data_IF_054055911074
#
_entry.id   IF_054055911074
#
_cell.length_a   1.000
_cell.length_b   1.000
_cell.length_c   1.000
_cell.angle_alpha   90.00
_cell.angle_beta   90.00
_cell.angle_gamma   90.00
#
_symmetry.space_group_name_H-M   'P 1'
#
loop_
_entity.id
_entity.type
_entity.pdbx_description
1 polymer ?
#
# COMPACT_ATOMS: atom_id res chain seq x y z
N UNK A 1 3.97 -0.78 -33.01
CA UNK A 1 4.26 -0.26 -31.67
C UNK A 1 4.08 -1.52 -30.80
N UNK A 2 5.67 -2.33 -29.81
CA UNK A 2 5.63 -3.03 -29.17
C UNK A 2 5.59 -3.02 -28.02
N UNK A 3 5.13 -3.10 -27.05
CA UNK A 3 5.37 -2.82 -25.81
C UNK A 3 6.40 -2.83 -25.21
N UNK A 4 7.35 -2.71 -24.37
CA UNK A 4 8.74 -2.79 -23.28
C UNK A 4 7.80 -3.45 -22.81
N UNK A 5 8.47 -4.90 -22.37
CA UNK A 5 8.15 -5.27 -21.25
C UNK A 5 8.53 -4.75 -20.02
N UNK A 6 7.74 -4.21 -19.13
CA UNK A 6 8.53 -3.89 -17.64
C UNK A 6 9.28 -4.44 -16.48
N UNK A 7 10.19 -4.02 -16.60
CA UNK A 7 11.71 -4.84 -15.90
C UNK A 7 11.46 -3.80 -14.54
N UNK A 8 10.07 -3.62 -14.27
CA UNK A 8 9.94 -3.68 -12.95
C UNK A 8 9.64 -4.51 -12.01
N UNK A 9 10.16 -4.63 -10.81
CA UNK A 9 10.03 -5.94 -10.23
C UNK A 9 8.63 -5.46 -9.49
N UNK A 10 7.84 -6.40 -9.91
CA UNK A 10 6.04 -6.08 -9.26
C UNK A 10 5.96 -7.39 -8.43
N UNK A 11 5.20 -6.88 -7.57
CA UNK A 11 4.28 -8.55 -6.31
C UNK A 11 3.49 -7.62 -6.46
N UNK A 12 2.27 -9.33 -6.43
CA UNK A 12 1.10 -9.51 -7.14
C UNK A 12 0.54 -10.19 -5.88
N UNK A 13 -0.69 -9.92 -5.42
CA UNK A 13 -0.93 -10.76 -4.86
C UNK A 13 -2.56 -10.60 -4.57
N UNK A 14 -3.17 -11.95 -4.31
CA UNK A 14 -4.30 -12.18 -4.33
C UNK A 14 -5.02 -12.03 -2.78
N UNK A 15 -6.21 -11.23 -2.48
CA UNK A 15 -6.96 -10.98 -1.23
C UNK A 15 -6.83 -12.28 -0.34
N UNK A 16 -7.37 -13.70 -1.10
CA UNK A 16 -7.52 -14.77 -0.59
C UNK A 16 -6.30 -15.28 -0.03
N UNK A 17 -4.89 -14.55 -0.92
CA UNK A 17 -3.37 -15.21 0.03
C UNK A 17 -3.34 -14.77 1.33
N UNK A 18 -4.14 -13.61 2.12
CA UNK A 18 -3.64 -13.42 3.33
C UNK A 18 -4.98 -14.19 4.26
N UNK A 19 -5.79 -15.05 4.01
CA UNK A 19 -6.35 -15.75 4.83
C UNK A 19 -7.58 -14.97 5.35
N UNK A 20 -7.53 -14.56 6.74
CA UNK A 20 -8.97 -13.34 7.39
C UNK A 20 -8.09 -12.24 7.38
N UNK A 21 -8.91 -11.56 6.20
CA UNK A 21 -8.88 -9.59 5.61
C UNK A 21 -9.60 -8.66 7.08
N UNK A 22 -9.54 -9.88 7.89
CA UNK A 22 -10.01 -8.60 8.91
C UNK A 22 -9.23 -7.78 9.50
N UNK A 23 -8.88 -6.33 9.56
CA UNK A 23 -8.32 -5.78 9.70
C UNK A 23 -7.84 -4.93 8.39
N UNK A 24 -6.26 -4.16 8.57
CA UNK A 24 -5.98 -2.82 8.05
C UNK A 24 -5.26 -3.35 7.20
N UNK A 25 -5.09 -2.77 5.16
CA UNK A 25 -4.27 -3.76 4.47
C UNK A 25 -3.12 -3.38 4.12
N UNK A 26 -2.42 -2.35 5.06
CA UNK A 26 -1.21 -2.14 5.32
C UNK A 26 -0.29 -3.07 6.79
N UNK A 27 -0.96 -3.91 7.13
CA UNK A 27 -0.59 -5.03 7.83
C UNK A 27 -0.07 -6.43 6.78
N UNK A 28 -1.00 -6.19 6.04
CA UNK A 28 -0.90 -7.15 5.13
C UNK A 28 0.30 -7.26 3.80
N UNK A 29 0.04 -5.64 3.48
CA UNK A 29 1.50 -4.99 2.66
C UNK A 29 2.43 -5.21 2.71
N UNK A 30 3.06 -5.10 4.37
CA UNK A 30 4.43 -5.18 5.14
C UNK A 30 4.82 -6.22 4.66
N UNK A 31 4.17 -7.21 4.65
CA UNK A 31 4.51 -8.98 4.84
C UNK A 31 5.44 -9.28 3.47
N UNK A 32 5.50 -8.07 2.82
CA UNK A 32 5.68 -8.19 1.28
C UNK A 32 7.73 -8.04 1.61
N UNK A 33 8.06 -8.71 0.59
CA UNK A 33 9.17 -8.27 0.85
C UNK A 33 10.20 -7.46 0.16
N UNK A 34 10.44 -6.28 1.14
CA UNK A 34 11.25 -5.08 0.30
C UNK A 34 10.45 -4.17 0.69
N UNK A 35 8.92 -4.47 1.28
CA UNK A 35 8.05 -3.33 1.88
C UNK A 35 8.51 -3.09 2.84
N UNK A 36 8.23 -1.88 3.68
CA UNK A 36 8.75 -1.51 4.70
C UNK A 36 7.00 -0.71 5.68
N UNK A 37 6.66 -0.97 6.59
CA UNK A 37 5.62 -0.49 7.60
C UNK A 37 6.17 0.49 8.53
N UNK A 38 5.28 1.61 8.88
CA UNK A 38 5.94 2.20 10.06
C UNK A 38 3.77 1.99 10.68
N UNK A 39 4.10 1.69 12.12
CA UNK A 39 3.41 1.73 12.64
C UNK A 39 2.76 2.68 13.80
N UNK A 40 1.62 3.18 13.67
CA UNK A 40 1.15 4.68 14.72
C UNK A 40 0.01 4.22 15.06
N UNK A 41 0.11 3.42 16.55
CA UNK A 41 -1.10 3.61 17.76
C UNK A 41 -1.03 2.11 17.49
N UNK A 42 -0.13 1.00 17.26
CA UNK A 42 -0.56 -0.28 17.41
C UNK A 42 -0.88 -1.09 15.21
N UNK A 43 -1.25 -0.19 14.77
CA UNK A 43 -1.23 -0.01 13.29
C UNK A 43 -0.83 0.57 12.31
N UNK A 44 -0.21 -0.43 11.13
CA UNK A 44 0.63 0.43 9.94
C UNK A 44 -0.21 1.25 9.59
N UNK A 45 0.55 2.63 9.42
CA UNK A 45 -0.28 3.90 9.24
C UNK A 45 0.41 4.29 7.85
N UNK A 46 1.92 3.50 7.63
CA UNK A 46 2.56 4.21 6.19
C UNK A 46 3.14 2.88 5.92
N UNK A 47 3.06 2.88 4.24
CA UNK A 47 4.11 2.13 3.89
C UNK A 47 5.24 2.75 2.72
N UNK A 48 6.22 2.09 2.21
CA UNK A 48 7.16 2.41 1.30
C UNK A 48 8.58 1.11 1.06
N UNK A 49 8.85 1.17 0.01
CA UNK A 49 9.76 0.55 -0.90
C UNK A 49 11.18 0.60 -0.67
N UNK A 50 11.77 -0.37 0.03
CA UNK A 50 13.18 0.00 -0.06
C UNK A 50 14.06 0.74 0.27
N UNK A 51 13.67 1.37 0.86
CA UNK A 51 14.65 2.70 1.62
C UNK A 51 14.28 3.76 0.72
N UNK A 52 13.19 3.81 -0.17
CA UNK A 52 12.73 4.78 -0.45
C UNK A 52 12.04 5.97 0.64
N UNK A 53 11.37 6.95 0.75
CA UNK A 53 10.83 8.00 1.30
C UNK A 53 9.49 7.25 1.07
N UNK A 54 8.85 7.59 2.00
CA UNK A 54 6.77 7.47 1.60
C UNK A 54 6.35 8.16 0.84
N UNK A 55 6.48 9.73 0.35
CA UNK A 55 5.76 10.74 -0.22
C UNK A 55 6.22 10.20 -1.69
N UNK A 56 7.53 9.54 -1.71
CA UNK A 56 7.63 9.18 -3.62
C UNK A 56 7.12 7.68 -3.88
N UNK A 57 6.26 7.34 -3.02
CA UNK A 57 5.44 6.08 -3.62
C UNK A 57 4.16 6.65 -3.57
N UNK A 58 3.16 6.41 -4.69
CA UNK A 58 1.91 6.51 -4.62
C UNK A 58 1.13 5.30 -4.48
N UNK A 59 -0.34 5.61 -3.69
CA UNK A 59 -0.88 4.46 -3.30
C UNK A 59 -2.65 4.87 -4.51
N UNK A 60 -2.88 4.08 -5.04
CA UNK A 60 -3.78 4.13 -6.30
C UNK A 60 -5.23 2.55 -5.47
N UNK A 61 -6.33 2.76 -5.63
CA UNK A 61 -7.55 1.75 -5.70
C UNK A 61 -8.18 1.97 -7.43
N UNK A 62 -8.35 1.04 -7.69
CA UNK A 62 -8.61 0.43 -9.02
C UNK A 62 -8.27 1.68 -10.05
N UNK A 63 -7.12 1.78 -9.72
CA UNK A 63 -6.47 2.83 -11.15
C UNK A 63 -6.56 4.10 -10.57
N UNK A 64 -7.55 4.75 -9.99
CA UNK A 64 -7.48 5.81 -9.23
C UNK A 64 -6.67 6.73 -8.31
N UNK A 65 -5.56 7.50 -8.46
CA UNK A 65 -5.10 7.73 -7.43
C UNK A 65 -5.22 7.94 -5.78
N UNK A 66 -5.33 7.59 -4.91
CA UNK A 66 -5.78 8.42 -3.87
C UNK A 66 -5.17 9.21 -3.22
N UNK A 67 -6.42 9.79 -2.84
CA UNK A 67 -5.28 11.38 -1.79
C UNK A 67 -4.49 11.52 -0.89
N UNK A 68 -3.39 12.14 -0.88
CA UNK A 68 -2.39 12.51 -0.03
C UNK A 68 -3.16 12.52 1.71
N UNK A 69 -2.78 12.14 2.61
CA UNK A 69 -3.73 11.99 3.95
C UNK A 69 -2.98 12.73 5.12
N UNK A 70 -1.88 13.41 4.79
CA UNK A 70 -1.04 13.65 6.12
C UNK A 70 -1.43 14.26 6.57
N UNK A 71 -1.81 13.77 8.13
CA UNK A 71 -2.32 14.55 9.24
C UNK A 71 -1.09 15.49 9.83
N UNK A 72 -2.00 16.72 9.04
CA UNK A 72 -0.75 17.74 9.56
C UNK A 72 -0.43 19.27 8.01
N UNK A 73 -1.24 18.23 7.11
CA UNK A 73 -1.23 18.96 5.88
C UNK A 73 0.33 19.51 4.97
N UNK A 74 1.51 18.86 5.76
CA UNK A 74 2.73 19.76 5.43
C UNK A 74 3.29 18.70 4.29
N UNK A 75 3.15 17.21 3.95
CA UNK A 75 3.60 16.29 3.74
C UNK A 75 2.57 15.61 2.18
N UNK A 76 3.61 14.72 1.53
CA UNK A 76 2.52 14.01 0.32
C UNK A 76 2.06 12.68 0.85
N UNK A 77 2.51 12.06 1.68
CA UNK A 77 2.34 11.05 2.46
C UNK A 77 0.56 10.30 2.28
N UNK A 78 0.43 8.81 1.86
CA UNK A 78 -0.93 8.15 1.69
C UNK A 78 -0.82 7.93 3.45
N UNK A 79 -1.85 8.22 4.29
CA UNK A 79 -2.16 7.24 5.42
C UNK A 79 -3.08 6.03 5.51
N UNK A 80 -2.89 5.32 5.55
CA UNK A 80 -3.87 3.63 5.99
C UNK A 80 -4.72 4.27 7.19
N UNK A 81 -6.25 4.62 6.96
CA UNK A 81 -6.81 3.89 7.90
C UNK A 81 -7.43 2.61 8.19
N UNK A 82 -7.93 2.40 8.95
CA UNK A 82 -8.73 0.90 9.51
C UNK A 82 -9.85 1.19 8.63
N UNK A 83 -9.34 0.77 6.99
CA UNK A 83 -10.26 0.39 6.15
C UNK A 83 -10.37 -1.24 5.99
N UNK A 84 -11.47 -1.80 6.28
CA UNK A 84 -11.51 -3.41 6.29
C UNK A 84 -10.75 -3.83 4.93
N UNK A 85 -9.68 -4.80 5.18
CA UNK A 85 -9.23 -5.26 3.98
C UNK A 85 -10.06 -6.00 2.95
N UNK A 86 -11.60 -6.49 3.58
CA UNK A 86 -12.61 -6.90 2.78
C UNK A 86 -12.70 -6.05 1.52
N UNK A 87 -12.41 -4.67 1.68
CA UNK A 87 -12.75 -4.11 0.62
C UNK A 87 -11.80 -4.07 -0.72
N UNK A 88 -10.62 -4.62 -0.75
CA UNK A 88 -9.77 -4.96 -1.51
C UNK A 88 -9.91 -6.46 -2.27
N UNK A 89 -10.02 -6.71 -3.84
CA UNK A 89 -10.55 -7.25 -4.52
C UNK A 89 -9.10 -7.26 -5.69
N UNK A 90 -8.92 -8.44 -6.69
CA UNK A 90 -8.61 -8.41 -7.44
C UNK A 90 -9.28 -9.08 -8.76
N UNK A 91 -9.28 -7.85 -9.67
CA UNK A 91 -10.02 -8.40 -10.95
C UNK A 91 -9.07 -8.15 -12.17
#
# INVERSE_FOLDING_TARGET
MSAEGSSASVSVVSADAFGALAGNPADLVARLPGVVGESVDGDFRYLWSRGMHRDLSTITTDGNRMADAASGGTTREFQFQTVGADSIGRF
#
